data_IF_872710224469
#
_entry.id   IF_872710224469
#
_cell.length_a   1.000
_cell.length_b   1.000
_cell.length_c   1.000
_cell.angle_alpha   90.00
_cell.angle_beta   90.00
_cell.angle_gamma   90.00
#
_symmetry.space_group_name_H-M   'P 1'
#
loop_
_entity.id
_entity.type
_entity.pdbx_description
1 polymer ?
#
# COMPACT_ATOMS: atom_id res chain seq x y z
N UNK A 1 -13.06 0.55 -6.34
CA UNK A 1 -13.74 2.03 -5.96
C UNK A 1 -14.08 2.20 -3.86
N UNK A 2 -14.01 1.06 -3.37
CA UNK A 2 -14.66 1.49 -2.20
C UNK A 2 -13.31 1.34 -0.92
N UNK A 3 -12.26 1.08 -1.51
CA UNK A 3 -11.38 0.97 -0.07
C UNK A 3 -10.25 2.11 -0.65
N UNK A 4 -9.81 2.99 -1.94
CA UNK A 4 -9.17 4.03 -2.14
C UNK A 4 -9.53 5.19 -1.24
N UNK A 5 -10.57 5.84 -0.98
CA UNK A 5 -11.42 6.73 -0.45
C UNK A 5 -10.36 7.04 1.02
N UNK A 6 -10.48 5.70 1.62
CA UNK A 6 -10.26 5.94 3.16
C UNK A 6 -8.62 5.13 3.06
N UNK A 7 -7.44 5.61 2.06
CA UNK A 7 -5.79 5.36 1.90
C UNK A 7 -5.14 6.86 1.56
N UNK A 8 -4.47 6.86 2.46
CA UNK A 8 -3.43 7.65 2.34
C UNK A 8 -2.14 7.08 1.34
N UNK A 9 -2.21 7.48 0.11
CA UNK A 9 -1.42 7.20 -0.97
C UNK A 9 -0.24 7.99 -1.24
N UNK A 10 -0.44 9.36 -0.71
CA UNK A 10 0.88 10.01 -0.50
C UNK A 10 1.83 9.93 0.21
N UNK A 11 1.22 9.33 1.82
CA UNK A 11 1.93 8.75 2.88
C UNK A 11 3.01 7.56 2.71
N UNK A 12 1.99 6.50 1.98
CA UNK A 12 2.69 4.83 1.15
C UNK A 12 3.93 5.60 0.34
N UNK A 13 3.36 6.18 -0.67
CA UNK A 13 4.51 6.16 -1.50
C UNK A 13 6.23 7.15 -0.55
N UNK A 14 5.54 8.09 -0.25
CA UNK A 14 6.77 9.13 0.50
C UNK A 14 7.44 7.99 1.46
N UNK A 15 7.03 7.09 2.21
CA UNK A 15 7.35 5.90 3.13
C UNK A 15 8.37 5.22 2.63
N UNK A 16 7.39 4.80 1.36
CA UNK A 16 8.29 3.14 0.44
C UNK A 16 9.56 3.70 -0.04
N UNK A 17 9.12 5.57 -0.58
CA UNK A 17 10.63 5.91 -1.29
C UNK A 17 12.02 6.72 -0.12
N UNK A 18 11.39 6.40 1.03
CA UNK A 18 12.05 6.85 2.27
C UNK A 18 12.61 8.03 1.83
N UNK A 19 14.08 8.45 2.34
CA UNK A 19 15.00 9.73 2.19
C UNK A 19 15.33 10.13 0.73
N UNK A 20 14.43 9.05 -0.16
CA UNK A 20 14.61 9.12 -1.82
C UNK A 20 13.64 10.41 -1.81
N UNK A 21 12.46 10.62 -1.39
CA UNK A 21 11.52 11.29 -1.74
C UNK A 21 11.69 12.97 -1.51
N UNK A 22 12.89 13.30 -1.48
CA UNK A 22 13.07 14.84 -1.42
C UNK A 22 13.78 15.22 -2.70
N UNK A 23 14.40 13.98 -3.28
CA UNK A 23 14.93 14.18 -4.63
C UNK A 23 13.88 14.50 -5.68
N UNK A 24 12.51 13.97 -5.78
CA UNK A 24 11.38 13.51 -6.43
C UNK A 24 10.81 15.25 -6.29
N UNK A 25 10.59 15.70 -7.93
CA UNK A 25 9.99 16.89 -8.30
C UNK A 25 8.19 16.63 -7.87
N UNK A 26 7.28 17.67 -7.63
CA UNK A 26 6.41 17.63 -7.31
C UNK A 26 5.15 17.03 -8.48
N UNK A 27 5.86 16.71 -9.88
CA UNK A 27 5.62 16.63 -10.78
C UNK A 27 5.44 15.02 -10.70
N UNK A 28 7.15 14.61 -10.13
CA UNK A 28 7.29 13.49 -10.59
C UNK A 28 7.15 13.05 -9.02
N UNK A 29 6.50 13.34 -7.95
CA UNK A 29 6.09 12.59 -6.77
C UNK A 29 4.08 12.53 -7.08
N UNK A 30 3.56 12.98 -7.81
CA UNK A 30 2.47 13.02 -8.13
C UNK A 30 2.17 11.64 -9.31
N UNK A 31 3.04 11.97 -10.15
CA UNK A 31 3.42 10.51 -10.71
C UNK A 31 3.49 9.08 -10.31
N UNK A 32 4.39 9.18 -9.48
CA UNK A 32 4.84 7.95 -8.05
C UNK A 32 3.76 7.74 -7.29
N UNK A 33 2.87 8.77 -7.08
CA UNK A 33 1.82 8.57 -6.26
C UNK A 33 0.59 7.21 -6.67
N UNK A 34 0.89 8.08 -8.28
CA UNK A 34 -0.61 7.09 -8.88
C UNK A 34 0.08 5.82 -9.58
N UNK A 35 1.00 5.50 -10.00
CA UNK A 35 1.93 4.56 -10.44
C UNK A 35 1.60 3.52 -9.81
N UNK A 36 2.06 3.77 -8.03
CA UNK A 36 2.49 2.82 -7.06
C UNK A 36 0.79 2.51 -6.72
N UNK A 37 -0.04 3.25 -7.12
CA UNK A 37 -1.40 2.66 -6.60
C UNK A 37 -2.12 2.16 -7.79
N UNK A 38 -1.94 2.54 -9.32
CA UNK A 38 -2.78 1.71 -9.50
C UNK A 38 -1.38 -0.10 -9.84
N UNK A 39 0.19 -0.20 -9.47
CA UNK A 39 0.57 -0.89 -9.31
C UNK A 39 0.02 -2.08 -8.13
N UNK A 40 -0.57 -1.49 -6.86
CA UNK A 40 -1.17 -2.12 -5.68
C UNK A 40 -2.36 -2.61 -6.31
N UNK A 41 -3.15 -1.64 -6.78
CA UNK A 41 -4.83 -1.85 -6.98
C UNK A 41 -4.37 -3.31 -8.12
N UNK A 42 -3.49 -3.21 -8.95
CA UNK A 42 -3.87 -4.48 -9.73
C UNK A 42 -2.88 -5.64 -9.57
N UNK A 43 -1.86 -5.40 -8.76
CA UNK A 43 -1.57 -6.45 -7.65
C UNK A 43 -2.46 -7.35 -6.69
N UNK A 44 -2.94 -7.07 -6.46
CA UNK A 44 -4.18 -7.13 -5.33
C UNK A 44 -6.17 -7.66 -5.78
N UNK A 45 -6.18 -6.72 -6.80
CA UNK A 45 -7.79 -6.66 -7.36
C UNK A 45 -7.83 -8.64 -7.89
N UNK A 46 -7.24 -9.11 -8.35
CA UNK A 46 -7.55 -10.65 -8.07
C UNK A 46 -8.12 -11.38 -7.44
N UNK A 47 -6.55 -11.19 -5.99
CA UNK A 47 -7.41 -11.41 -4.72
C UNK A 47 -8.40 -11.41 -3.87
N UNK A 48 -8.61 -9.69 -3.98
CA UNK A 48 -10.00 -9.42 -4.17
C UNK A 48 -11.27 -9.83 -4.52
N UNK A 49 -10.70 -10.41 -5.67
CA UNK A 49 -12.24 -10.27 -6.45
C UNK A 49 -12.78 -12.23 -6.22
N UNK A 50 -11.78 -12.72 -5.25
CA UNK A 50 -11.80 -13.90 -4.96
C UNK A 50 -12.49 -13.81 -3.99
N UNK A 51 -12.48 -13.05 -2.92
CA UNK A 51 -13.45 -12.47 -1.74
C UNK A 51 -15.20 -12.26 -1.93
N UNK A 52 -15.56 -13.89 -1.75
CA UNK A 52 -17.10 -14.04 -2.01
C UNK A 52 -17.89 -14.10 -0.64
N UNK A 53 -17.04 -15.12 0.15
CA UNK A 53 -18.28 -16.10 0.70
C UNK A 53 -17.10 -15.58 2.31
N UNK A 54 -15.84 -14.33 2.03
CA UNK A 54 -15.07 -15.10 3.00
C UNK A 54 -15.76 -13.42 4.09
N UNK A 55 -15.22 -13.78 5.38
CA UNK A 55 -15.92 -12.57 7.01
C UNK A 55 -14.34 -12.24 6.95
N UNK A 56 -14.49 -10.62 7.35
CA UNK A 56 -13.46 -10.25 8.22
C UNK A 56 -13.12 -10.07 9.51
N UNK A 57 -12.86 -10.73 10.27
CA UNK A 57 -12.75 -10.52 11.60
C UNK A 57 -11.84 -9.57 12.59
N UNK A 58 -12.24 -8.71 13.16
CA UNK A 58 -11.25 -7.85 14.16
C UNK A 58 -10.76 -8.40 14.86
N UNK A 59 -8.93 -8.36 15.71
CA UNK A 59 -8.62 -9.13 16.54
C UNK A 59 -8.59 -7.91 17.87
N UNK A 60 -8.69 -8.35 19.28
CA UNK A 60 -8.66 -6.77 19.98
C UNK A 60 -7.69 -5.84 19.46
N UNK A 61 -8.63 -4.58 19.37
CA UNK A 61 -7.67 -3.41 19.41
C UNK A 61 -6.85 -2.71 20.44
N UNK A 62 -5.87 -2.26 20.41
CA UNK A 62 -4.59 -1.80 21.81
C UNK A 62 -4.47 -0.89 21.12
N UNK A 63 -5.11 0.37 21.56
CA UNK A 63 -4.12 2.10 21.18
C UNK A 63 -4.87 2.40 22.83
N UNK A 64 -4.53 3.65 22.62
CA UNK A 64 -5.03 4.84 23.74
C UNK A 64 -5.95 5.58 23.16
N UNK A 65 -6.99 6.48 23.25
CA UNK A 65 -7.78 7.69 23.14
C UNK A 65 -7.15 8.39 22.44
N UNK A 66 -6.04 8.63 22.60
CA UNK A 66 -4.85 10.04 22.59
C UNK A 66 -3.99 9.88 21.07
N UNK A 67 -4.17 8.37 20.81
CA UNK A 67 -2.91 7.85 19.56
C UNK A 67 -3.99 8.32 18.61
N UNK A 68 -2.75 9.16 17.30
CA UNK A 68 -2.91 9.41 16.34
C UNK A 68 -2.63 8.32 15.14
N UNK A 69 -1.71 7.32 15.45
CA UNK A 69 -0.90 6.08 14.84
C UNK A 69 -1.04 4.84 15.55
N UNK A 70 -2.22 4.26 14.74
CA UNK A 70 -2.68 3.02 15.70
C UNK A 70 -2.51 1.73 13.93
N UNK A 71 -2.45 0.24 14.69
CA UNK A 71 -2.45 -0.95 13.86
C UNK A 71 -3.69 -1.15 14.36
N UNK A 72 -4.89 -1.30 13.29
CA UNK A 72 -5.71 -2.78 13.42
C UNK A 72 -5.38 -3.51 12.89
N UNK A 73 -5.21 -5.13 13.60
CA UNK A 73 -5.19 -6.15 13.34
C UNK A 73 -6.68 -7.05 12.76
N UNK A 74 -6.44 -7.93 11.53
CA UNK A 74 -7.51 -8.32 11.33
C UNK A 74 -7.39 -9.88 10.41
N UNK A 75 -8.58 -10.47 10.00
CA UNK A 75 -8.17 -11.67 9.35
C UNK A 75 -9.15 -12.23 8.81
N UNK A 76 -9.03 -12.44 7.46
CA UNK A 76 -9.95 -12.96 6.78
C UNK A 76 -10.03 -14.03 6.55
N UNK A 77 -11.14 -14.54 6.78
CA UNK A 77 -12.06 -16.43 7.21
C UNK A 77 -12.88 -16.27 6.21
N UNK A 78 -12.50 -17.51 5.42
CA UNK A 78 -13.03 -18.48 4.57
C UNK A 78 -13.23 -19.60 4.83
N UNK A 79 -13.10 -20.81 3.30
CA UNK A 79 -13.05 -22.05 3.72
C UNK A 79 -12.12 -22.29 3.66
N UNK A 80 -10.55 -21.38 3.07
CA UNK A 80 -8.99 -21.99 3.30
C UNK A 80 -8.61 -21.48 4.50
N UNK A 81 -7.22 -21.63 4.40
CA UNK A 81 -6.49 -21.02 5.82
C UNK A 81 -6.81 -19.92 6.12
N UNK A 82 -6.95 -19.16 7.48
CA UNK A 82 -7.23 -17.68 7.57
C UNK A 82 -6.01 -16.69 7.17
N UNK A 83 -6.34 -15.62 6.81
CA UNK A 83 -5.07 -14.91 6.34
C UNK A 83 -5.07 -13.34 7.23
N UNK A 84 -4.00 -13.24 7.89
CA UNK A 84 -3.92 -12.22 8.60
C UNK A 84 -3.71 -10.99 7.53
N UNK A 85 -4.56 -10.09 8.12
CA UNK A 85 -4.55 -8.99 7.37
C UNK A 85 -4.97 -7.49 8.40
N UNK A 86 -2.74 -7.06 8.54
CA UNK A 86 -3.24 -5.78 9.51
C UNK A 86 -2.94 -4.43 8.73
N UNK A 87 -3.29 -3.14 9.55
CA UNK A 87 -3.81 -1.82 9.04
C UNK A 87 -2.95 -1.09 9.22
N UNK A 88 -2.18 -0.21 9.36
CA UNK A 88 -1.77 1.21 10.23
C UNK A 88 -2.55 1.93 9.25
N UNK A 89 -2.66 2.77 10.47
CA UNK A 89 -3.49 4.38 10.23
C UNK A 89 -3.35 5.27 10.58
N UNK A 90 -3.13 6.38 10.16
CA UNK A 90 -3.21 7.77 10.66
C UNK A 90 -4.39 8.59 10.64
N UNK A 91 -4.28 9.20 11.75
CA UNK A 91 -6.11 10.17 12.11
C UNK A 91 -4.88 11.33 11.46
N UNK A 92 -5.74 12.48 10.19
CA UNK A 92 -5.63 12.80 9.58
C UNK A 92 -6.90 14.21 9.68
N UNK A 93 -6.99 15.26 9.38
CA UNK A 93 -7.88 16.23 9.49
C UNK A 93 -9.36 15.96 8.97
N UNK A 94 -9.19 14.99 8.02
CA UNK A 94 -10.38 14.24 7.37
C UNK A 94 -10.92 12.75 7.80
N UNK A 95 -9.93 12.35 8.65
CA UNK A 95 -10.76 11.20 9.49
C UNK A 95 -9.50 10.47 9.57
N UNK A 96 -9.58 9.08 9.60
CA UNK A 96 -8.60 7.84 9.78
C UNK A 96 -8.18 7.40 8.39
N UNK A 97 -6.89 7.66 7.99
CA UNK A 97 -6.49 6.81 6.69
C UNK A 97 -5.55 6.05 7.02
N UNK A 98 -5.87 4.54 6.17
CA UNK A 98 -4.51 3.81 5.74
C UNK A 98 -4.00 3.82 5.45
N UNK A 99 -2.17 4.07 6.01
CA UNK A 99 -1.20 4.15 5.00
C UNK A 99 -0.30 3.25 4.53
N UNK A 100 -0.29 2.06 5.47
CA UNK A 100 -0.07 0.60 5.19
C UNK A 100 -1.00 -0.66 5.14
N UNK A 101 -0.63 -1.22 4.75
CA UNK A 101 -0.90 -2.84 4.54
C UNK A 101 0.07 -4.33 5.13
N UNK A 102 -0.41 -5.39 6.27
CA UNK A 102 0.48 -6.07 6.32
C UNK A 102 -0.10 -6.96 5.45
N UNK A 103 0.30 -8.11 5.08
CA UNK A 103 -0.35 -8.85 4.33
C UNK A 103 0.45 -10.28 4.33
N UNK A 104 0.11 -11.21 5.13
CA UNK A 104 0.69 -12.64 5.63
C UNK A 104 2.13 -12.18 6.45
N UNK A 105 2.05 -11.31 7.39
CA UNK A 105 3.33 -10.77 7.83
C UNK A 105 4.54 -9.73 7.47
N UNK A 106 4.35 -9.87 6.16
CA UNK A 106 5.03 -8.71 5.54
C UNK A 106 4.15 -7.00 5.50
N UNK A 107 4.70 -6.02 5.41
CA UNK A 107 4.25 -4.67 5.40
C UNK A 107 4.54 -4.24 4.03
N UNK A 108 3.77 -3.89 3.32
CA UNK A 108 3.77 -3.22 2.06
C UNK A 108 4.81 -2.26 1.95
N UNK A 109 4.70 -1.06 2.48
CA UNK A 109 5.68 -0.24 2.77
C UNK A 109 7.48 -0.26 2.61
N UNK A 110 7.61 -1.58 3.58
CA UNK A 110 8.80 -2.38 3.90
C UNK A 110 9.08 -3.14 2.64
N UNK A 111 8.52 -3.92 2.46
CA UNK A 111 8.49 -4.65 1.07
C UNK A 111 9.05 -3.95 0.00
N UNK A 112 8.25 -2.88 -0.93
CA UNK A 112 8.42 -2.32 -1.67
C UNK A 112 9.77 -0.86 -1.18
N UNK A 113 9.92 -0.71 -0.21
CA UNK A 113 11.42 0.36 -0.18
C UNK A 113 12.46 -0.23 -0.63
N UNK A 114 12.75 -1.52 -0.04
CA UNK A 114 14.09 -1.75 -0.51
C UNK A 114 14.00 -2.24 -2.33
N UNK A 115 13.17 -2.55 -2.65
CA UNK A 115 12.64 -2.34 -4.36
C UNK A 115 12.99 -0.89 -4.87
N UNK A 116 12.48 0.17 -4.35
CA UNK A 116 12.56 1.85 -4.70
C UNK A 116 13.53 2.17 -4.24
N UNK A 117 14.54 1.47 -3.42
CA UNK A 117 15.81 2.27 -2.86
C UNK A 117 16.96 1.91 -4.34
N UNK A 118 16.89 0.65 -4.72
CA UNK A 118 17.71 -0.05 -5.43
C UNK A 118 17.59 0.63 -6.88
N UNK A 119 16.20 0.76 -7.22
CA UNK A 119 15.73 1.43 -8.83
C UNK A 119 16.24 3.11 -8.53
N UNK A 120 15.87 3.81 -7.83
CA UNK A 120 16.66 5.10 -7.34
C UNK A 120 18.40 4.86 -7.56
N UNK A 121 18.72 4.06 -6.86
CA UNK A 121 19.99 4.19 -6.96
C UNK A 121 20.90 3.66 -8.23
N UNK A 122 20.10 3.26 -9.11
CA UNK A 122 20.62 3.03 -10.35
C UNK A 122 20.17 4.19 -11.55
N UNK A 123 18.97 4.35 -11.60
CA UNK A 123 18.37 4.95 -12.84
C UNK A 123 17.74 6.13 -12.15
N UNK A 124 17.80 6.57 -11.15
CA UNK A 124 17.43 7.77 -10.53
C UNK A 124 15.55 7.62 -9.96
N UNK A 125 15.00 9.11 -9.87
CA UNK A 125 13.64 8.98 -9.85
C UNK A 125 12.79 8.87 -11.33
N UNK A 126 13.44 9.05 -11.98
CA UNK A 126 13.17 8.55 -13.31
C UNK A 126 13.24 7.22 -13.58
N UNK A 127 13.76 6.45 -13.77
CA UNK A 127 14.09 4.96 -13.42
C UNK A 127 13.13 4.21 -12.40
N UNK A 128 12.70 4.75 -11.76
CA UNK A 128 11.68 4.16 -10.72
C UNK A 128 10.21 4.59 -11.15
N UNK A 129 10.20 5.75 -11.84
CA UNK A 129 8.34 5.78 -12.40
C UNK A 129 8.82 4.59 -13.65
N UNK A 130 9.47 4.64 -14.37
CA UNK A 130 10.00 3.95 -15.69
C UNK A 130 9.45 2.36 -15.12
N UNK A 131 9.82 1.93 -14.20
CA UNK A 131 9.99 0.77 -13.62
C UNK A 131 8.39 0.66 -13.49
N UNK A 132 7.72 1.25 -12.24
CA UNK A 132 6.47 1.48 -11.92
C UNK A 132 5.48 1.24 -13.52
N UNK A 133 5.93 2.08 -14.41
CA UNK A 133 5.09 1.78 -15.48
C UNK A 133 5.22 0.72 -16.06
N UNK A 134 6.52 0.58 -16.37
CA UNK A 134 6.64 -1.15 -17.10
C UNK A 134 5.63 -2.36 -16.00
N UNK A 135 6.08 -1.94 -15.04
CA UNK A 135 5.23 -3.33 -14.22
C UNK A 135 3.54 -2.97 -13.84
N UNK A 136 2.83 -1.64 -14.15
CA UNK A 136 1.68 -1.67 -14.55
C UNK A 136 1.02 -2.02 -15.90
N UNK A 137 1.75 -1.82 -16.63
CA UNK A 137 1.47 -2.50 -18.42
C UNK A 137 1.78 -3.83 -18.19
N UNK A 138 2.74 -4.42 -17.30
CA UNK A 138 2.99 -5.87 -17.79
C UNK A 138 2.12 -6.60 -17.13
N UNK A 139 1.03 -5.71 -15.57
CA UNK A 139 -0.10 -6.57 -15.37
C UNK A 139 -1.08 -6.55 -15.81
N UNK A 140 -1.50 -5.37 -16.68
CA UNK A 140 -2.48 -5.13 -17.74
C UNK A 140 -2.79 -6.20 -18.77
N UNK A 141 -2.03 -6.66 -18.88
CA UNK A 141 -1.77 -7.10 -20.41
C UNK A 141 -1.71 -8.85 -19.79
N UNK A 142 -1.35 -9.25 -18.43
CA UNK A 142 -2.11 -10.79 -18.01
C UNK A 142 -3.23 -10.87 -18.03
N UNK A 143 -4.64 -9.81 -18.83
CA UNK A 143 -5.92 -10.10 -18.40
C UNK A 143 -6.35 -11.60 -19.45
#
# INVERSE_FOLDING_TARGET
KKIVPYTDMRRTTQLAMGRNWSKASPEQQTQLIAEFKSLLIRTYSGALSQLRDQTVQYKPFRANPSDTDVIVRTVVIGKSDPIPLDYRLEKTNDGWKVYDINIMGAWLIEAYRNQFTNQISQNGVDGLIKFLQERNAMLAGKK
#
